data_IF_877156892098
#
_entry.id   IF_877156892098
#
_cell.length_a   1.000
_cell.length_b   1.000
_cell.length_c   1.000
_cell.angle_alpha   90.00
_cell.angle_beta   90.00
_cell.angle_gamma   90.00
#
_symmetry.space_group_name_H-M   'P 1'
#
loop_
_entity.id
_entity.type
_entity.pdbx_description
1 polymer ?
#
# COMPACT_ATOMS: atom_id res chain seq x y z
N UNK A 1 8.60 -14.82 5.91
CA UNK A 1 7.17 -13.69 5.48
C UNK A 1 6.90 -12.70 6.77
N UNK A 2 6.85 -11.66 5.97
CA UNK A 2 6.84 -10.26 6.98
C UNK A 2 6.03 -9.27 6.16
N UNK A 3 4.70 -8.43 6.95
CA UNK A 3 4.49 -7.46 6.65
C UNK A 3 4.91 -6.17 6.98
N UNK A 4 5.54 -5.06 6.55
CA UNK A 4 5.88 -4.02 6.62
C UNK A 4 4.92 -2.76 7.20
N UNK A 5 3.97 -1.99 8.23
CA UNK A 5 3.13 -1.27 8.25
C UNK A 5 3.77 0.54 8.32
N UNK A 6 3.15 1.01 7.37
CA UNK A 6 3.55 2.80 7.62
C UNK A 6 2.46 3.26 7.75
N UNK A 7 2.58 4.48 8.68
CA UNK A 7 1.47 5.52 8.41
C UNK A 7 0.05 4.83 9.01
N UNK A 8 0.51 3.79 9.96
CA UNK A 8 -0.93 2.70 10.45
C UNK A 8 -1.14 3.71 11.86
N UNK A 9 -2.28 3.59 12.29
CA UNK A 9 -2.21 3.28 14.00
C UNK A 9 -2.32 3.09 14.75
N UNK A 10 -1.85 3.04 15.86
CA UNK A 10 -1.92 1.51 16.55
C UNK A 10 -3.11 0.79 16.56
N UNK A 11 -4.29 1.09 17.06
CA UNK A 11 -5.48 0.27 16.85
C UNK A 11 -5.26 -0.68 15.31
N UNK A 12 -5.22 0.24 14.25
CA UNK A 12 -4.96 -0.54 12.70
C UNK A 12 -4.15 -1.44 12.84
N UNK A 13 -2.77 -1.57 13.37
CA UNK A 13 -1.94 -2.31 13.47
C UNK A 13 -2.46 -3.88 14.60
N UNK A 14 -3.23 -3.87 15.32
CA UNK A 14 -3.31 -4.57 15.91
C UNK A 14 -4.49 -5.67 15.28
N UNK A 15 -5.05 -4.71 14.49
CA UNK A 15 -6.38 -5.65 13.54
C UNK A 15 -5.65 -6.41 12.86
N UNK A 16 -4.78 -5.57 12.16
CA UNK A 16 -3.72 -6.32 10.73
C UNK A 16 -3.33 -7.89 11.67
N UNK A 17 -2.49 -7.44 12.77
CA UNK A 17 -1.88 -8.30 13.55
C UNK A 17 -2.62 -9.48 13.84
N UNK A 18 -4.06 -9.52 14.00
CA UNK A 18 -4.99 -10.63 14.24
C UNK A 18 -5.04 -11.86 13.09
N UNK A 19 -4.93 -10.80 11.70
CA UNK A 19 -4.70 -11.81 10.50
C UNK A 19 -3.47 -12.62 10.38
N UNK A 20 -2.89 -13.26 11.59
CA UNK A 20 -1.77 -14.28 11.82
C UNK A 20 -0.52 -14.16 11.06
N UNK A 21 -0.27 -12.86 10.36
CA UNK A 21 1.19 -12.58 9.36
C UNK A 21 1.72 -12.05 10.66
N UNK A 22 3.02 -12.15 10.04
CA UNK A 22 4.05 -11.57 11.17
C UNK A 22 4.41 -10.52 10.71
N UNK A 23 4.25 -8.89 11.79
CA UNK A 23 3.70 -7.84 11.77
C UNK A 23 4.62 -7.13 12.27
N UNK A 24 5.33 -6.20 11.39
CA UNK A 24 6.29 -4.95 11.33
C UNK A 24 6.10 -3.35 11.33
N UNK A 25 5.35 -3.28 12.18
CA UNK A 25 4.78 -1.51 12.47
C UNK A 25 6.56 -0.32 12.39
N UNK A 26 6.32 0.55 11.53
CA UNK A 26 7.75 0.97 10.98
C UNK A 26 7.83 2.18 11.59
N UNK A 27 8.47 2.73 12.33
CA UNK A 27 8.46 4.62 13.27
C UNK A 27 9.12 5.36 12.53
N UNK A 28 9.09 6.36 12.52
CA UNK A 28 9.16 7.43 11.41
C UNK A 28 10.70 7.59 11.79
N UNK A 29 11.70 7.24 12.36
CA UNK A 29 13.10 7.27 12.50
C UNK A 29 13.72 5.94 11.42
N UNK A 30 12.81 5.36 11.24
CA UNK A 30 13.41 4.07 10.00
C UNK A 30 13.38 4.43 8.61
N UNK A 31 13.03 5.81 8.32
CA UNK A 31 12.80 6.71 7.43
C UNK A 31 14.33 6.63 6.28
N UNK A 32 15.58 6.49 7.22
CA UNK A 32 16.56 6.44 6.31
C UNK A 32 17.00 5.34 6.34
N UNK A 33 17.02 3.99 6.65
CA UNK A 33 17.00 3.04 6.65
C UNK A 33 16.94 1.94 5.18
N UNK A 34 17.55 1.08 5.11
CA UNK A 34 17.50 0.34 3.95
C UNK A 34 16.25 -0.96 4.08
N UNK A 35 15.23 -1.57 3.32
CA UNK A 35 14.29 -2.37 3.80
C UNK A 35 14.99 -3.72 3.87
N UNK A 36 16.36 -3.82 3.37
CA UNK A 36 17.19 -4.88 4.11
C UNK A 36 17.65 -4.87 5.55
N UNK A 37 17.49 -3.97 6.51
CA UNK A 37 18.16 -3.33 7.69
C UNK A 37 16.71 -3.51 8.12
N UNK A 38 15.65 -2.90 7.91
CA UNK A 38 14.30 -2.48 8.47
C UNK A 38 13.67 -3.87 8.78
N UNK A 39 14.35 -5.11 7.85
CA UNK A 39 13.48 -6.28 7.78
C UNK A 39 14.33 -7.27 8.84
N UNK A 40 15.39 -6.89 9.30
CA UNK A 40 15.99 -7.50 10.47
C UNK A 40 15.85 -7.36 11.70
N UNK A 41 15.15 -6.04 11.76
CA UNK A 41 14.61 -5.69 12.69
C UNK A 41 13.39 -5.93 13.70
N UNK A 42 13.31 -5.35 14.83
CA UNK A 42 12.20 -5.81 15.28
C UNK A 42 11.36 -4.35 16.04
N UNK A 43 10.15 -4.65 16.12
CA UNK A 43 9.05 -3.20 16.61
C UNK A 43 10.12 -2.42 17.56
N UNK A 44 10.40 -1.11 17.07
CA UNK A 44 10.65 0.02 18.04
C UNK A 44 9.44 1.13 18.86
N UNK A 45 9.42 1.40 19.74
CA UNK A 45 8.86 2.44 19.96
C UNK A 45 8.86 3.91 18.96
N UNK A 46 7.76 4.57 18.65
CA UNK A 46 7.90 5.63 17.85
C UNK A 46 6.45 6.49 17.41
N UNK A 47 6.54 7.47 16.50
CA UNK A 47 5.62 7.61 15.79
C UNK A 47 5.30 6.40 14.77
N UNK A 48 4.28 6.23 14.39
CA UNK A 48 3.84 5.25 13.35
C UNK A 48 3.09 5.95 12.48
N UNK A 49 2.20 6.80 12.93
CA UNK A 49 1.28 7.53 11.94
C UNK A 49 1.88 8.89 11.18
N UNK A 50 3.45 8.76 10.39
CA UNK A 50 4.02 10.07 10.23
C UNK A 50 4.24 10.17 8.88
N UNK A 51 3.38 9.03 8.15
CA UNK A 51 3.72 8.91 6.33
C UNK A 51 2.27 9.82 5.72
N UNK A 52 1.57 10.03 6.22
CA UNK A 52 0.41 10.62 5.79
C UNK A 52 -0.47 9.57 4.81
N UNK A 53 0.12 8.88 4.08
CA UNK A 53 -0.50 7.76 3.26
C UNK A 53 -0.03 6.32 4.17
N UNK A 54 -0.93 5.02 3.82
CA UNK A 54 -0.87 4.05 4.62
C UNK A 54 -0.11 3.26 3.61
N UNK A 55 1.23 2.24 4.20
CA UNK A 55 1.44 1.74 3.25
C UNK A 55 1.67 0.27 3.57
N UNK A 56 1.56 -0.80 3.14
CA UNK A 56 1.66 -2.32 3.60
C UNK A 56 2.55 -2.80 1.99
N UNK A 57 3.79 -2.66 2.86
CA UNK A 57 4.74 -3.78 2.28
C UNK A 57 4.99 -5.10 2.79
N UNK A 58 5.30 -6.06 1.57
CA UNK A 58 4.78 -7.58 1.83
C UNK A 58 6.34 -8.27 1.38
N UNK A 59 6.61 -9.08 2.31
CA UNK A 59 7.61 -9.80 2.17
C UNK A 59 8.21 -11.07 2.12
N UNK A 60 8.45 -11.84 0.93
CA UNK A 60 7.82 -13.24 1.11
C UNK A 60 6.57 -13.95 1.19
N UNK A 61 6.10 -13.21 0.48
CA UNK A 61 4.66 -13.68 0.44
C UNK A 61 4.41 -14.50 -1.18
N UNK A 62 3.68 -15.61 -0.98
CA UNK A 62 3.17 -15.74 -2.18
C UNK A 62 2.12 -15.10 -3.09
N UNK A 63 1.46 -15.36 -4.03
CA UNK A 63 0.59 -14.98 -5.48
C UNK A 63 -0.80 -14.77 -4.07
N UNK A 64 -1.03 -16.14 -3.26
CA UNK A 64 -2.41 -16.06 -2.89
C UNK A 64 -2.48 -15.45 -1.20
N UNK A 65 -1.05 -15.37 -0.68
CA UNK A 65 -0.93 -14.61 -0.08
C UNK A 65 -0.84 -13.16 0.09
N UNK A 66 -0.09 -12.42 -1.16
CA UNK A 66 -0.90 -11.33 -0.99
C UNK A 66 -2.01 -10.73 -1.52
N UNK A 67 -2.86 -11.74 -2.16
CA UNK A 67 -4.16 -11.04 -2.72
C UNK A 67 -5.03 -11.14 -1.35
N UNK A 68 -5.17 -12.46 -0.70
CA UNK A 68 -5.41 -12.66 1.11
C UNK A 68 -5.61 -10.70 1.67
N UNK A 69 -4.06 -10.82 1.96
CA UNK A 69 -3.44 -9.43 2.75
C UNK A 69 -4.22 -8.31 2.26
N UNK A 70 -3.90 -7.86 0.49
CA UNK A 70 -4.81 -6.81 -0.02
C UNK A 70 -6.26 -6.57 0.35
N UNK A 71 -6.88 -7.73 0.17
CA UNK A 71 -8.51 -7.70 0.57
C UNK A 71 -8.64 -7.88 1.90
N UNK A 72 -7.91 -8.47 3.15
CA UNK A 72 -8.13 -8.02 4.61
C UNK A 72 -8.02 -6.80 4.90
N UNK A 73 -6.88 -6.25 4.74
CA UNK A 73 -6.24 -4.52 4.96
C UNK A 73 -7.07 -3.83 4.57
N UNK A 74 -7.64 -4.33 3.19
CA UNK A 74 -8.62 -2.54 2.67
C UNK A 74 -9.82 -3.06 3.52
N UNK A 75 -10.66 -3.78 4.23
CA UNK A 75 -11.41 -3.78 4.49
C UNK A 75 -11.07 -3.36 6.78
N UNK A 76 -10.36 -3.19 7.23
CA UNK A 76 -9.78 -3.12 8.06
C UNK A 76 -8.83 -1.33 8.24
N UNK A 77 -8.67 -1.11 7.15
CA UNK A 77 -7.95 0.09 7.22
C UNK A 77 -8.88 1.08 6.77
N UNK A 78 -8.64 2.36 7.49
CA UNK A 78 -9.67 3.52 6.98
C UNK A 78 -8.25 4.17 6.46
N UNK A 79 -9.38 4.41 4.82
CA UNK A 79 -9.00 5.04 3.77
C UNK A 79 -8.37 4.56 2.45
N UNK A 80 -7.24 5.27 2.11
CA UNK A 80 -6.06 4.39 0.71
C UNK A 80 -5.14 3.93 1.42
N UNK A 81 -4.73 2.66 0.90
CA UNK A 81 -3.54 1.55 1.54
C UNK A 81 -3.16 1.59 -0.05
N UNK A 82 -1.99 1.81 -0.11
CA UNK A 82 -0.43 1.56 -1.08
C UNK A 82 0.23 0.50 -0.67
N UNK A 83 -0.02 -0.89 -1.74
CA UNK A 83 0.21 -2.29 -1.56
C UNK A 83 1.57 -2.01 -2.80
N UNK A 84 3.00 -2.87 -1.72
CA UNK A 84 3.91 -3.47 -2.56
C UNK A 84 4.80 -4.44 -2.11
N UNK A 85 5.45 -5.27 -2.58
CA UNK A 85 6.32 -5.99 -2.56
C UNK A 85 7.59 -6.09 -2.65
N UNK A 86 8.49 -6.88 -2.02
CA UNK A 86 10.12 -6.67 -2.00
C UNK A 86 10.12 -7.15 -3.18
N UNK A 87 11.17 -6.43 -3.89
CA UNK A 87 12.14 -7.49 -5.19
C UNK A 87 13.77 -7.09 -3.99
N UNK A 88 14.77 -7.68 -4.88
CA UNK A 88 16.04 -8.05 -4.96
C UNK A 88 16.57 -6.42 -4.98
N UNK A 89 15.94 -5.50 -6.00
CA UNK A 89 15.95 -4.19 -6.18
C UNK A 89 15.88 -3.38 -4.80
N UNK A 90 14.48 -3.62 -4.35
CA UNK A 90 14.06 -2.77 -3.59
C UNK A 90 14.33 -2.78 -1.83
N UNK A 91 15.39 -4.21 -1.80
CA UNK A 91 16.05 -4.09 -0.63
C UNK A 91 16.96 -3.32 -0.09
N UNK A 92 17.56 -3.15 -1.36
CA UNK A 92 19.02 -1.79 -0.79
C UNK A 92 18.15 -0.31 -0.90
N UNK A 93 17.29 -0.22 -1.14
CA UNK A 93 16.54 1.38 -0.95
C UNK A 93 16.61 1.64 0.34
N UNK A 94 16.28 2.89 0.72
CA UNK A 94 15.87 3.88 1.68
C UNK A 94 14.70 3.89 2.14
N UNK A 95 13.61 3.51 2.88
CA UNK A 95 12.75 3.54 3.43
C UNK A 95 11.57 4.63 2.52
N UNK A 96 12.33 5.62 2.42
CA UNK A 96 12.02 7.00 2.20
C UNK A 96 11.94 7.46 0.69
N UNK A 97 13.01 6.58 -0.13
CA UNK A 97 12.77 6.30 -1.70
C UNK A 97 12.10 5.40 -1.93
N UNK A 98 11.82 4.02 -1.25
CA UNK A 98 10.38 3.34 -1.89
C UNK A 98 9.02 4.07 -1.64
N UNK A 99 8.85 4.57 -0.60
CA UNK A 99 7.87 5.44 -0.64
C UNK A 99 7.40 6.63 -1.57
N UNK A 100 8.35 7.32 -1.80
CA UNK A 100 8.38 8.38 -2.55
C UNK A 100 8.24 7.65 -4.55
N UNK A 101 8.59 6.77 -4.46
CA UNK A 101 8.26 5.87 -6.16
C UNK A 101 7.33 5.14 -5.67
N UNK A 102 6.74 4.52 -4.83
CA UNK A 102 5.47 4.26 -4.62
C UNK A 102 3.99 5.09 -4.93
N UNK A 103 4.35 6.06 -4.41
CA UNK A 103 3.64 7.59 -4.39
C UNK A 103 3.30 8.14 -5.73
N UNK A 104 4.48 7.98 -6.16
CA UNK A 104 4.66 8.48 -7.82
C UNK A 104 3.97 7.50 -8.76
N UNK A 105 3.83 6.08 -8.80
CA UNK A 105 3.01 4.94 -8.88
C UNK A 105 1.96 5.43 -8.72
N UNK A 106 1.41 5.13 -7.68
CA UNK A 106 0.39 5.08 -7.09
C UNK A 106 -0.71 6.28 -7.85
N UNK A 107 -0.06 7.70 -7.66
CA UNK A 107 -0.27 8.62 -8.46
C UNK A 107 -1.18 8.31 -9.72
N UNK A 108 0.02 7.99 -10.71
CA UNK A 108 0.13 7.98 -12.11
C UNK A 108 -1.03 6.68 -12.39
N UNK A 109 -1.02 5.26 -11.70
CA UNK A 109 -2.12 4.17 -12.01
C UNK A 109 -3.77 5.31 -11.68
N UNK A 110 -3.90 6.15 -10.99
CA UNK A 110 -5.17 6.50 -10.57
C UNK A 110 -5.43 7.54 -11.73
N UNK A 111 -4.49 8.57 -12.05
CA UNK A 111 -5.24 9.58 -13.11
C UNK A 111 -5.08 8.83 -14.34
N UNK A 112 -4.70 7.77 -14.34
CA UNK A 112 -4.96 6.96 -15.49
C UNK A 112 -6.31 5.64 -15.79
N UNK A 113 -6.54 5.54 -14.20
CA UNK A 113 -7.71 5.06 -13.93
C UNK A 113 -9.10 5.88 -13.73
N UNK A 114 -9.08 7.18 -13.76
CA UNK A 114 -10.16 8.09 -13.90
C UNK A 114 -10.10 8.59 -15.67
N UNK A 115 -9.21 8.93 -16.50
CA UNK A 115 -9.05 9.32 -17.54
C UNK A 115 -9.75 8.05 -18.22
N UNK A 116 -9.65 6.86 -17.70
CA UNK A 116 -10.35 5.55 -18.38
C UNK A 116 -11.90 5.77 -18.03
N UNK A 117 -12.25 5.93 -16.80
CA UNK A 117 -13.38 5.98 -16.22
C UNK A 117 -14.32 7.37 -17.05
N UNK A 118 -13.77 8.36 -17.62
CA UNK A 118 -14.37 9.66 -18.12
C UNK A 118 -14.50 8.91 -19.36
N UNK A 119 -13.90 8.48 -20.22
CA UNK A 119 -13.62 7.74 -21.39
C UNK A 119 -14.58 6.94 -21.83
N UNK A 120 -15.41 5.90 -20.93
CA UNK A 120 -16.34 5.45 -20.82
C UNK A 120 -17.24 5.73 -20.73
N UNK A 121 -17.34 7.15 -19.86
CA UNK A 121 -18.66 7.77 -19.36
C UNK A 121 -19.37 8.16 -20.60
N UNK A 122 -18.20 8.80 -21.37
CA UNK A 122 -18.74 9.95 -22.40
C UNK A 122 -19.43 8.88 -23.76
N UNK A 123 -18.69 7.69 -23.81
CA UNK A 123 -18.91 6.73 -25.08
C UNK A 123 -20.53 6.12 -24.59
N UNK A 124 -21.03 5.94 -23.47
CA UNK A 124 -22.05 5.43 -22.80
C UNK A 124 -23.15 6.63 -23.44
N UNK A 125 -23.24 8.08 -22.76
CA UNK A 125 -23.81 9.21 -23.21
C UNK A 125 -24.24 9.43 -24.90
N UNK A 126 -23.26 8.86 -25.47
CA UNK A 126 -23.52 8.96 -26.89
C UNK A 126 -24.13 7.83 -27.85
N UNK A 127 -24.91 6.95 -26.87
CA UNK A 127 -25.54 5.55 -27.12
C UNK A 127 -26.52 6.04 -27.40
N UNK A 128 -26.90 6.76 -26.43
CA UNK A 128 -28.28 6.92 -25.81
C UNK A 128 -29.36 8.27 -26.37
N UNK A 129 -28.79 8.98 -27.34
CA UNK A 129 -29.05 9.96 -27.70
C UNK A 129 -29.55 9.60 -29.55
N UNK A 130 -29.26 8.49 -29.91
CA UNK A 130 -29.96 7.90 -31.20
C UNK A 130 -31.06 7.33 -31.48
N UNK A 131 -32.20 7.57 -30.10
CA UNK A 131 -33.31 6.51 -30.15
C UNK A 131 -34.44 7.13 -29.97
N UNK A 132 -34.58 8.37 -30.23
CA UNK A 132 -35.84 8.93 -30.37
C UNK A 132 -36.39 9.16 -31.43
N UNK A 133 -37.41 8.12 -31.46
CA UNK A 133 -39.06 8.38 -32.78
C UNK A 133 -39.57 9.04 -32.76
#
# INVERSE_FOLDING_TARGET
>A
MKLLLIGFTEDEIERIAELGYPVLPVPEHFRKLTLAEILERTTEGGNLDWAGERFVIMHGLDNEGIKRVINEVRKLAEGRVIFATTTETNLKWTLEELLDELRREDEYFRAMREAKKQAKGKRGLFLDIGNVK
#
